data_IF_356510236725
#
_entry.id   IF_356510236725
#
_cell.length_a   1.000
_cell.length_b   1.000
_cell.length_c   1.000
_cell.angle_alpha   90.00
_cell.angle_beta   90.00
_cell.angle_gamma   90.00
#
_symmetry.space_group_name_H-M   'P 1'
#
loop_
_entity.id
_entity.type
_entity.pdbx_description
1 polymer ?
#
# COMPACT_ATOMS: atom_id res chain seq x y z
N UNK A 1 22.97 -42.69 10.66
CA UNK A 1 24.03 -42.07 10.49
C UNK A 1 23.65 -40.43 10.33
N UNK A 2 23.86 -39.34 11.58
CA UNK A 2 23.35 -38.63 10.89
C UNK A 2 24.13 -37.20 10.37
N UNK A 3 23.55 -36.54 9.89
CA UNK A 3 24.41 -35.63 9.11
C UNK A 3 24.00 -34.13 10.06
N UNK A 4 25.29 -33.54 10.33
CA UNK A 4 24.90 -32.58 10.99
C UNK A 4 25.05 -31.13 9.38
N UNK A 5 23.66 -30.57 9.19
CA UNK A 5 24.47 -29.62 7.77
C UNK A 5 24.56 -28.29 8.74
N UNK A 6 25.43 -27.58 8.66
CA UNK A 6 25.69 -26.01 9.28
C UNK A 6 24.50 -25.15 8.48
N UNK A 7 23.66 -24.71 9.58
CA UNK A 7 22.81 -23.86 9.34
C UNK A 7 23.59 -22.42 8.49
N UNK A 8 23.25 -21.78 7.78
CA UNK A 8 23.48 -20.85 6.95
C UNK A 8 22.91 -19.55 8.55
N UNK A 9 24.08 -18.80 8.46
CA UNK A 9 24.02 -17.70 9.27
C UNK A 9 23.23 -17.23 9.04
N UNK A 10 22.02 -16.71 7.86
CA UNK A 10 20.98 -16.01 7.58
C UNK A 10 20.13 -16.71 8.47
N UNK A 11 19.85 -18.24 8.33
CA UNK A 11 18.86 -18.75 8.92
C UNK A 11 18.75 -18.29 10.57
N UNK A 12 19.82 -18.26 11.43
CA UNK A 12 20.23 -18.26 12.53
C UNK A 12 19.56 -16.85 12.89
N UNK A 13 19.75 -15.97 12.29
CA UNK A 13 19.23 -14.24 12.19
C UNK A 13 17.90 -14.10 11.94
N UNK A 14 17.52 -14.97 11.08
CA UNK A 14 15.61 -14.78 10.82
C UNK A 14 14.80 -16.00 12.00
N UNK A 15 15.50 -16.75 12.46
CA UNK A 15 14.50 -16.73 14.14
C UNK A 15 15.14 -16.53 15.01
N UNK A 16 15.98 -15.62 15.29
CA UNK A 16 16.19 -14.75 16.35
C UNK A 16 15.54 -13.12 16.41
N UNK A 17 15.21 -12.86 14.56
CA UNK A 17 14.06 -11.94 14.34
C UNK A 17 12.59 -12.28 14.63
N UNK A 18 12.08 -13.63 14.61
CA UNK A 18 11.06 -14.03 14.91
C UNK A 18 10.69 -14.15 16.22
N UNK A 19 12.02 -14.41 17.30
CA UNK A 19 11.76 -14.05 18.08
C UNK A 19 12.02 -12.68 19.02
N UNK A 20 12.34 -12.20 18.45
CA UNK A 20 12.30 -10.72 18.93
C UNK A 20 11.34 -9.96 18.74
N UNK A 21 10.71 -10.18 17.46
CA UNK A 21 9.31 -9.35 17.46
C UNK A 21 8.36 -9.92 18.12
N UNK A 22 8.24 -11.19 18.64
CA UNK A 22 7.55 -11.59 19.69
C UNK A 22 7.56 -11.65 20.81
N UNK A 23 8.34 -11.27 20.96
CA UNK A 23 8.54 -10.43 22.63
C UNK A 23 8.27 -8.69 23.05
N UNK A 24 8.52 -8.42 21.54
CA UNK A 24 8.38 -6.67 21.21
C UNK A 24 9.48 -6.44 21.94
N UNK A 25 10.98 -6.95 22.09
CA UNK A 25 12.22 -6.64 22.68
C UNK A 25 12.91 -6.07 22.19
N UNK A 26 12.71 -4.39 21.63
CA UNK A 26 13.66 -3.34 20.91
C UNK A 26 14.96 -3.83 21.25
N UNK A 27 15.41 -4.15 22.35
CA UNK A 27 17.24 -4.05 22.81
C UNK A 27 17.43 -5.60 21.91
N UNK A 28 16.62 -6.58 22.15
CA UNK A 28 16.77 -8.06 20.95
C UNK A 28 17.00 -7.13 19.29
N UNK A 29 16.39 -6.73 19.46
CA UNK A 29 16.69 -6.51 18.08
C UNK A 29 17.78 -5.49 17.17
N UNK A 30 18.08 -4.48 18.29
CA UNK A 30 19.01 -3.78 18.44
C UNK A 30 20.67 -4.65 18.23
N UNK A 31 20.63 -5.16 19.19
CA UNK A 31 21.87 -6.46 19.36
C UNK A 31 21.86 -7.70 17.99
N UNK A 32 20.10 -8.42 17.20
CA UNK A 32 20.84 -8.85 16.11
C UNK A 32 20.98 -8.11 15.23
N UNK A 33 21.17 -6.60 14.87
CA UNK A 33 21.05 -5.72 14.06
C UNK A 33 22.58 -5.60 14.08
N UNK A 34 23.52 -5.19 14.89
CA UNK A 34 25.01 -5.58 15.32
C UNK A 34 25.61 -6.50 14.78
N UNK A 35 24.94 -7.91 15.46
CA UNK A 35 25.50 -8.93 14.91
C UNK A 35 25.30 -8.98 13.14
N UNK A 36 24.26 -9.09 12.40
CA UNK A 36 24.24 -9.02 10.87
C UNK A 36 25.01 -8.05 10.37
N UNK A 37 25.35 -6.67 11.08
CA UNK A 37 26.28 -6.15 9.93
C UNK A 37 28.02 -6.22 10.86
N UNK A 38 28.33 -7.13 11.64
CA UNK A 38 29.38 -7.74 12.16
C UNK A 38 29.67 -8.66 10.66
N UNK A 39 28.95 -9.33 10.45
CA UNK A 39 28.81 -10.34 9.68
C UNK A 39 28.78 -9.97 8.22
N UNK A 40 28.05 -8.87 8.26
CA UNK A 40 27.82 -8.42 6.46
C UNK A 40 29.28 -7.49 6.57
N UNK A 41 30.31 -7.24 7.55
CA UNK A 41 31.65 -6.74 6.84
C UNK A 41 32.62 -7.60 6.43
N UNK A 42 32.57 -9.27 7.04
CA UNK A 42 32.98 -10.40 6.49
C UNK A 42 32.46 -10.69 5.42
N UNK A 43 31.24 -11.04 5.21
CA UNK A 43 30.56 -11.42 3.94
C UNK A 43 29.24 -10.20 3.37
N UNK A 44 30.23 -9.70 2.35
CA UNK A 44 29.06 -8.39 2.31
C UNK A 44 28.07 -8.42 1.12
N UNK A 45 28.40 -9.89 0.50
CA UNK A 45 27.40 -10.40 -0.21
C UNK A 45 26.43 -11.39 0.20
N UNK A 46 26.62 -11.42 1.24
CA UNK A 46 24.94 -12.27 2.08
C UNK A 46 23.53 -11.35 2.05
N UNK A 47 23.18 -11.46 1.06
CA UNK A 47 21.83 -10.71 0.76
C UNK A 47 20.85 -11.28 1.63
N UNK A 48 20.61 -12.64 2.19
CA UNK A 48 19.71 -13.11 3.04
C UNK A 48 19.99 -12.81 4.07
N UNK A 49 21.01 -12.48 4.79
CA UNK A 49 21.31 -11.67 5.97
C UNK A 49 20.92 -10.08 5.85
N UNK A 50 21.19 -9.82 4.95
CA UNK A 50 21.26 -8.43 4.28
C UNK A 50 19.28 -8.49 4.27
N UNK A 51 18.56 -8.67 3.86
CA UNK A 51 17.31 -8.79 4.30
C UNK A 51 17.05 -9.22 5.30
N UNK A 52 17.24 -9.79 6.60
CA UNK A 52 17.01 -10.02 7.80
C UNK A 52 17.87 -9.10 8.62
N UNK A 53 18.74 -8.25 8.14
CA UNK A 53 19.12 -6.93 8.81
C UNK A 53 17.98 -5.53 8.22
N UNK A 54 17.22 -5.46 7.05
CA UNK A 54 16.27 -5.04 6.27
C UNK A 54 14.83 -4.96 7.14
N UNK A 55 14.48 -5.90 7.34
CA UNK A 55 13.40 -6.77 8.36
C UNK A 55 13.58 -6.42 10.11
N UNK A 56 14.83 -5.99 10.47
CA UNK A 56 14.86 -5.44 11.56
C UNK A 56 14.92 -4.25 11.38
N UNK A 57 15.62 -3.37 10.61
CA UNK A 57 15.52 -1.82 10.81
C UNK A 57 14.14 -1.28 10.37
N UNK A 58 13.83 -1.99 9.48
CA UNK A 58 12.02 -1.48 9.33
C UNK A 58 10.90 -1.44 10.50
N UNK A 59 11.31 -3.13 11.07
CA UNK A 59 10.48 -2.95 12.28
C UNK A 59 10.67 -2.08 13.31
N UNK A 60 11.56 -1.46 13.71
CA UNK A 60 12.14 -0.34 14.37
C UNK A 60 12.28 1.19 13.39
N UNK A 61 11.07 1.11 12.71
CA UNK A 61 11.26 2.31 12.32
C UNK A 61 11.66 3.01 11.51
N UNK A 62 13.22 2.56 11.28
CA UNK A 62 14.30 2.99 10.83
C UNK A 62 13.89 2.84 9.31
N UNK A 63 13.75 3.14 8.50
CA UNK A 63 12.98 3.00 7.12
C UNK A 63 14.27 3.64 6.27
N UNK A 64 14.87 4.29 6.67
CA UNK A 64 15.91 4.97 5.77
C UNK A 64 17.22 4.81 5.81
N UNK A 65 17.29 3.81 6.46
CA UNK A 65 18.63 3.17 7.08
C UNK A 65 18.33 2.33 6.15
N UNK A 66 17.37 1.57 6.36
CA UNK A 66 17.08 0.27 5.35
C UNK A 66 17.08 0.34 4.49
N UNK A 67 16.05 1.42 3.37
CA UNK A 67 16.89 2.05 1.94
C UNK A 67 17.93 2.08 1.50
N UNK A 68 18.42 2.76 2.78
CA UNK A 68 20.07 3.09 2.50
C UNK A 68 21.06 1.64 2.15
N UNK A 69 20.50 0.98 2.79
CA UNK A 69 21.71 -0.40 2.84
C UNK A 69 21.14 -1.14 1.74
N UNK A 70 20.08 -1.03 1.16
CA UNK A 70 19.70 -2.09 -0.07
C UNK A 70 20.70 -1.17 -0.92
N UNK A 71 20.16 0.30 -1.23
CA UNK A 71 20.99 1.21 -2.49
C UNK A 71 22.18 1.00 -2.46
N UNK A 72 23.09 0.78 -1.34
CA UNK A 72 23.95 0.23 -1.32
C UNK A 72 24.79 -0.44 -2.01
N UNK A 73 23.72 -1.92 -1.25
CA UNK A 73 24.13 -3.21 -2.02
C UNK A 73 24.53 -3.04 -3.53
N UNK A 74 23.18 -2.41 -4.09
CA UNK A 74 22.38 -2.52 -5.85
C UNK A 74 23.88 -1.56 -6.40
N UNK A 75 24.42 -0.51 -5.44
CA UNK A 75 25.18 0.67 -6.46
C UNK A 75 26.40 -0.60 -6.33
N UNK A 76 26.78 -1.59 -5.26
CA UNK A 76 28.48 -2.14 -5.50
C UNK A 76 28.26 -2.87 -6.05
N UNK A 77 27.25 -3.79 -6.21
CA UNK A 77 26.91 -5.45 -6.49
C UNK A 77 26.72 -5.54 -8.19
N UNK A 78 25.83 -4.14 -8.77
CA UNK A 78 25.17 -4.48 -9.68
C UNK A 78 24.08 -4.91 -9.98
N UNK A 79 23.53 -5.54 -8.84
CA UNK A 79 22.69 -6.26 -8.90
C UNK A 79 21.91 -7.12 -7.29
N UNK A 80 20.56 -7.25 -7.52
CA UNK A 80 19.86 -8.07 -6.07
C UNK A 80 18.83 -8.69 -6.41
N UNK A 81 18.70 -10.20 -5.65
CA UNK A 81 17.39 -11.03 -5.37
C UNK A 81 16.18 -9.83 -6.34
N UNK A 82 15.11 -10.64 -6.56
CA UNK A 82 13.78 -10.49 -7.04
C UNK A 82 13.12 -9.93 -5.09
N UNK A 83 13.59 -11.11 -4.38
CA UNK A 83 12.69 -10.43 -3.31
C UNK A 83 13.76 -9.42 -2.04
N UNK A 84 14.87 -8.96 -2.30
CA UNK A 84 15.22 -7.64 -2.16
C UNK A 84 15.16 -6.97 -2.93
N UNK A 85 15.16 -6.70 -3.95
CA UNK A 85 14.37 -5.35 -5.01
C UNK A 85 12.85 -5.56 -4.20
N UNK A 86 11.74 -6.53 -4.30
CA UNK A 86 10.74 -6.19 -3.48
C UNK A 86 10.13 -5.34 -2.21
N UNK A 87 11.39 -5.38 -1.24
CA UNK A 87 11.04 -5.73 -0.30
C UNK A 87 11.78 -3.95 -0.10
N UNK A 88 12.76 -3.37 -1.37
CA UNK A 88 13.06 -2.03 -1.33
C UNK A 88 11.65 -1.53 -1.84
N UNK A 89 10.69 -1.73 -2.67
CA UNK A 89 9.44 -1.66 -3.03
C UNK A 89 8.63 -1.27 -1.84
N UNK A 90 8.40 -2.29 -1.04
CA UNK A 90 7.41 -1.95 0.66
C UNK A 90 8.25 -1.00 0.95
N UNK A 91 9.43 -0.46 1.62
CA UNK A 91 10.50 0.51 2.21
C UNK A 91 10.17 1.87 1.59
N UNK A 92 9.44 1.77 0.56
CA UNK A 92 9.23 3.31 -0.10
C UNK A 92 7.69 3.49 0.23
N UNK A 93 6.90 2.23 0.27
CA UNK A 93 5.65 2.15 0.83
C UNK A 93 5.39 3.25 2.65
N UNK A 94 6.39 2.64 3.00
CA UNK A 94 6.83 2.78 4.13
C UNK A 94 6.82 4.70 4.23
N UNK A 95 7.72 4.64 3.72
CA UNK A 95 8.29 6.32 2.82
C UNK A 95 7.02 7.39 2.82
N UNK A 96 6.06 6.47 1.89
CA UNK A 96 5.24 7.32 1.26
C UNK A 96 5.11 7.68 0.19
N UNK A 97 6.62 7.36 -0.74
CA UNK A 97 7.21 7.37 -1.98
C UNK A 97 6.50 6.08 -2.98
N UNK A 98 5.12 6.66 -3.05
CA UNK A 98 4.73 5.58 -4.34
C UNK A 98 5.17 5.46 -5.44
N UNK A 99 5.41 6.47 -6.15
CA UNK A 99 6.25 6.61 -7.15
C UNK A 99 7.08 5.50 -7.50
N UNK A 100 8.39 5.97 -6.27
CA UNK A 100 9.44 5.05 -6.56
C UNK A 100 8.99 3.77 -6.23
N UNK A 101 8.19 3.27 -5.31
CA UNK A 101 7.56 2.31 -4.47
C UNK A 101 6.81 1.45 -5.93
N UNK A 102 6.38 1.95 -7.17
CA UNK A 102 5.30 1.52 -8.16
C UNK A 102 6.40 1.08 -9.11
N UNK A 103 7.51 2.48 -9.36
CA UNK A 103 8.37 1.91 -10.51
C UNK A 103 8.82 0.70 -10.18
N UNK A 104 9.41 0.45 -8.93
CA UNK A 104 10.12 -0.89 -8.65
C UNK A 104 9.57 -2.50 -8.77
N UNK A 105 8.12 -2.07 -8.41
CA UNK A 105 6.91 -3.10 -8.66
C UNK A 105 7.10 -3.17 -10.51
N UNK A 106 6.73 -2.45 -10.96
CA UNK A 106 5.99 -2.60 -12.70
C UNK A 106 7.59 -3.03 -12.99
N UNK A 107 8.88 -2.79 -12.61
CA UNK A 107 10.02 -3.26 -13.09
C UNK A 107 10.01 -4.85 -12.85
N UNK A 108 10.11 -5.46 -11.23
CA UNK A 108 9.82 -6.19 -10.99
C UNK A 108 8.56 -7.67 -11.91
N UNK A 109 7.64 -6.66 -11.83
CA UNK A 109 6.40 -7.65 -12.74
C UNK A 109 7.09 -7.54 -14.08
N UNK A 110 7.84 -6.95 -14.77
CA UNK A 110 8.15 -7.03 -16.41
C UNK A 110 9.71 -8.26 -16.07
N UNK A 111 10.19 -8.26 -15.21
CA UNK A 111 11.26 -9.10 -14.78
C UNK A 111 10.90 -10.70 -15.01
N UNK A 112 9.64 -10.61 -14.01
CA UNK A 112 9.23 -11.70 -13.54
C UNK A 112 8.88 -13.27 -14.65
N UNK A 113 7.90 -11.74 -15.72
CA UNK A 113 7.29 -12.22 -16.78
C UNK A 113 8.59 -12.62 -18.18
N UNK A 114 9.81 -11.98 -18.08
CA UNK A 114 10.59 -12.22 -18.85
C UNK A 114 11.63 -13.48 -18.49
N UNK A 115 12.04 -13.58 -17.28
CA UNK A 115 12.74 -14.75 -16.54
C UNK A 115 11.92 -15.98 -15.77
N UNK A 116 10.87 -15.77 -16.16
CA UNK A 116 10.00 -17.12 -15.83
C UNK A 116 10.13 -17.60 -14.22
N UNK A 117 9.66 -16.78 -13.40
CA UNK A 117 9.86 -16.43 -11.88
C UNK A 117 8.60 -17.41 -10.97
N UNK A 118 8.83 -18.16 -10.17
CA UNK A 118 7.49 -18.71 -9.44
C UNK A 118 6.54 -18.34 -9.75
N UNK A 119 5.76 -18.44 -9.74
CA UNK A 119 4.18 -17.98 -9.48
C UNK A 119 3.50 -17.30 -8.30
N UNK A 120 4.13 -18.17 -7.38
CA UNK A 120 3.92 -17.52 -5.90
C UNK A 120 4.57 -16.37 -5.91
N UNK A 121 6.09 -15.88 -6.93
CA UNK A 121 6.93 -14.28 -6.61
C UNK A 121 6.33 -13.23 -7.00
N UNK A 122 5.64 -13.93 -8.58
CA UNK A 122 4.47 -12.61 -9.40
C UNK A 122 3.68 -12.76 -8.52
N UNK A 123 2.69 -13.37 -7.09
CA UNK A 123 1.44 -13.11 -6.77
C UNK A 123 2.20 -11.86 -5.61
N UNK A 124 3.38 -12.74 -5.20
CA UNK A 124 3.65 -11.06 -4.42
C UNK A 124 3.70 -10.00 -4.86
N UNK A 125 4.20 -9.50 -6.14
CA UNK A 125 4.89 -8.31 -7.29
C UNK A 125 3.17 -7.88 -7.13
N UNK A 126 2.00 -8.50 -7.56
CA UNK A 126 1.06 -8.35 -7.63
C UNK A 126 0.08 -7.86 -6.34
N UNK A 127 -0.17 -8.64 -5.47
CA UNK A 127 -0.30 -8.06 -3.74
C UNK A 127 0.51 -6.67 -3.89
N UNK A 128 1.78 -6.23 -3.41
CA UNK A 128 2.34 -5.24 -3.93
C UNK A 128 2.12 -3.92 -4.33
N UNK A 129 1.94 -4.19 -5.50
CA UNK A 129 0.95 -3.34 -6.77
C UNK A 129 -0.34 -3.26 -6.01
N UNK A 130 -1.01 -3.89 -5.96
CA UNK A 130 -2.37 -3.73 -4.88
C UNK A 130 -2.65 -2.73 -3.68
N UNK A 131 -1.43 -2.55 -2.84
CA UNK A 131 -1.10 -1.80 -2.22
C UNK A 131 -1.08 -0.58 -1.95
N UNK A 132 0.42 -0.48 -2.99
CA UNK A 132 0.63 0.94 -3.61
C UNK A 132 -0.66 1.43 -4.45
N UNK A 133 -1.31 0.80 -5.20
CA UNK A 133 -2.84 1.75 -5.87
C UNK A 133 -3.77 1.99 -4.74
N UNK A 134 -3.64 0.83 -3.45
CA UNK A 134 -4.72 1.35 -2.90
C UNK A 134 -4.57 2.47 -1.94
N UNK A 135 -3.14 2.74 -1.52
CA UNK A 135 -2.65 4.16 -0.76
C UNK A 135 -2.33 5.50 -1.39
N UNK A 136 -2.23 4.92 -2.86
CA UNK A 136 -2.50 6.03 -3.78
C UNK A 136 -4.08 6.52 -4.62
N UNK A 137 -5.39 5.75 -3.96
CA UNK A 137 -6.30 6.21 -4.13
C UNK A 137 -6.36 5.61 -5.39
N UNK A 138 -5.91 4.91 -6.17
CA UNK A 138 -6.05 4.77 -7.75
C UNK A 138 -7.00 3.75 -7.64
N UNK A 139 -8.12 3.67 -8.34
CA UNK A 139 -9.36 2.78 -7.92
C UNK A 139 -9.33 2.65 -9.43
N UNK A 140 -8.73 3.05 -10.44
CA UNK A 140 -8.89 2.32 -11.78
C UNK A 140 -8.16 1.54 -11.88
N UNK A 141 -6.77 1.93 -11.52
CA UNK A 141 -5.78 0.91 -11.76
C UNK A 141 -6.12 -0.78 -10.60
N UNK A 142 -6.35 -0.54 -9.73
CA UNK A 142 -6.89 -1.55 -8.81
C UNK A 142 -8.50 -2.40 -9.42
N UNK A 143 -9.20 -1.34 -9.94
CA UNK A 143 -9.90 -2.56 -11.13
C UNK A 143 -9.63 -3.45 -12.17
N UNK A 144 -8.65 -2.75 -12.85
CA UNK A 144 -7.63 -3.26 -14.11
C UNK A 144 -6.97 -4.64 -13.14
N UNK A 145 -6.80 -4.83 -12.10
CA UNK A 145 -6.37 -5.33 -11.26
C UNK A 145 -7.38 -6.69 -11.31
N UNK A 146 -8.68 -6.19 -10.78
CA UNK A 146 -9.87 -7.06 -10.60
C UNK A 146 -10.22 -7.62 -11.69
N UNK A 147 -10.29 -7.00 -12.91
CA UNK A 147 -10.60 -7.39 -14.04
C UNK A 147 -10.18 -8.88 -14.69
N UNK A 148 -8.40 -8.19 -14.86
CA UNK A 148 -7.29 -9.41 -15.11
C UNK A 148 -7.42 -10.29 -14.58
N UNK A 149 -7.62 -10.47 -12.61
CA UNK A 149 -7.32 -11.51 -12.33
C UNK A 149 -8.82 -12.46 -11.95
N UNK A 150 -9.55 -11.91 -11.53
CA UNK A 150 -11.21 -12.16 -11.35
C UNK A 150 -11.18 -11.52 -10.08
N UNK A 151 -12.02 -11.28 -9.53
CA UNK A 151 -12.75 -10.97 -8.10
C UNK A 151 -12.10 -12.06 -6.87
N UNK A 152 -12.37 -13.24 -7.20
CA UNK A 152 -12.64 -14.80 -6.10
C UNK A 152 -10.92 -14.43 -6.11
N UNK A 153 -10.02 -14.79 -7.11
CA UNK A 153 -8.86 -15.20 -7.16
C UNK A 153 -8.12 -13.92 -6.71
N UNK A 154 -8.02 -12.96 -7.28
CA UNK A 154 -7.34 -11.74 -6.83
C UNK A 154 -7.75 -11.77 -5.00
N UNK A 155 -9.00 -11.75 -4.76
CA UNK A 155 -9.49 -12.18 -2.95
C UNK A 155 -8.26 -12.72 -2.36
N UNK A 156 -8.12 -13.95 -2.63
CA UNK A 156 -7.59 -15.52 -2.22
C UNK A 156 -5.66 -15.14 -2.63
N UNK A 157 -5.34 -14.44 -3.21
CA UNK A 157 -4.16 -13.91 -3.63
C UNK A 157 -3.94 -12.99 -2.93
N UNK A 158 -4.76 -11.77 -2.56
CA UNK A 158 -4.27 -11.10 -1.34
C UNK A 158 -4.11 -11.22 -0.05
N UNK A 159 -4.91 -12.32 0.73
CA UNK A 159 -5.48 -12.91 1.53
C UNK A 159 -4.41 -13.74 1.90
N UNK A 160 -3.45 -14.42 0.93
CA UNK A 160 -2.41 -15.45 0.92
C UNK A 160 -0.98 -14.59 1.29
N UNK A 161 -1.00 -13.50 0.83
CA UNK A 161 0.17 -12.62 0.64
C UNK A 161 -0.08 -11.42 1.77
N UNK A 162 -0.87 -10.92 2.13
CA UNK A 162 -0.56 -9.58 2.97
C UNK A 162 -1.60 -9.84 4.24
N UNK A 163 -1.06 -8.87 5.10
CA UNK A 163 -1.99 -8.78 6.36
C UNK A 163 -3.50 -8.68 6.14
N UNK A 164 -4.14 -9.40 7.16
CA UNK A 164 -5.54 -9.59 6.58
C UNK A 164 -6.07 -8.60 6.67
N UNK A 165 -6.49 -7.37 7.54
CA UNK A 165 -6.24 -6.19 7.48
C UNK A 165 -6.50 -5.09 6.04
N UNK A 166 -5.44 -5.32 5.61
CA UNK A 166 -4.45 -4.76 4.66
C UNK A 166 -5.17 -5.59 3.24
N UNK A 167 -5.01 -6.72 2.99
CA UNK A 167 -6.57 -7.41 2.14
C UNK A 167 -7.73 -6.84 2.17
N UNK A 168 -8.50 -7.02 3.36
CA UNK A 168 -9.46 -6.15 3.76
C UNK A 168 -10.16 -4.85 3.21
N UNK A 169 -9.13 -3.78 3.61
CA UNK A 169 -9.35 -2.72 3.50
C UNK A 169 -9.27 -2.33 1.53
N UNK A 170 -8.67 -3.19 0.64
CA UNK A 170 -7.99 -3.22 -0.92
C UNK A 170 -9.57 -3.50 -1.05
N UNK A 171 -9.92 -4.87 -1.02
CA UNK A 171 -11.36 -5.67 -1.26
C UNK A 171 -12.56 -4.70 -1.17
N UNK A 172 -12.43 -3.95 0.15
CA UNK A 172 -13.57 -3.31 0.58
C UNK A 172 -13.47 -1.66 -0.48
N UNK A 173 -12.14 -1.21 -0.58
CA UNK A 173 -12.62 -0.10 -1.30
C UNK A 173 -12.70 -0.66 -2.76
N UNK A 174 -12.38 -1.55 -3.28
CA UNK A 174 -12.85 -2.20 -4.89
C UNK A 174 -14.62 -2.48 -4.56
N UNK A 175 -14.88 -2.81 -3.95
CA UNK A 175 -16.31 -3.39 -3.67
C UNK A 175 -17.17 -2.04 -2.97
N UNK A 176 -16.53 -1.50 -2.54
CA UNK A 176 -17.40 -0.15 -2.14
C UNK A 176 -17.67 0.89 -3.77
N UNK A 177 -16.57 0.85 -4.54
CA UNK A 177 -16.59 1.44 -5.37
C UNK A 177 -17.74 0.91 -6.82
N UNK A 178 -17.46 -0.54 -6.82
CA UNK A 178 -18.93 -1.15 -7.06
C UNK A 178 -20.05 -0.97 -7.34
N UNK A 179 -20.85 -0.85 -5.68
CA UNK A 179 -21.79 -0.41 -5.50
C UNK A 179 -22.06 1.15 -5.66
N UNK A 180 -20.74 1.82 -5.21
CA UNK A 180 -20.83 3.24 -5.68
C UNK A 180 -21.17 3.41 -7.25
N UNK A 181 -21.17 2.60 -8.27
CA UNK A 181 -21.34 2.53 -9.79
C UNK A 181 -23.08 2.23 -9.64
N UNK A 182 -23.39 1.30 -9.18
CA UNK A 182 -24.67 0.91 -8.94
C UNK A 182 -25.08 1.90 -8.54
N UNK A 183 -25.10 2.82 -7.50
CA UNK A 183 -26.05 3.80 -7.11
C UNK A 183 -26.17 4.82 -7.87
N UNK A 184 -25.10 5.54 -8.63
CA UNK A 184 -24.86 6.50 -9.69
C UNK A 184 -26.44 6.24 -10.87
N UNK A 185 -26.08 4.64 -11.06
CA UNK A 185 -27.25 4.14 -12.21
C UNK A 185 -28.72 4.18 -11.93
N UNK A 186 -28.90 4.08 -9.86
CA UNK A 186 -30.30 4.06 -9.67
C UNK A 186 -30.85 5.36 -9.24
N UNK A 187 -29.70 6.18 -8.82
CA UNK A 187 -30.26 7.80 -7.92
C UNK A 187 -30.24 8.74 -8.48
N UNK A 188 -30.93 9.41 -9.45
CA UNK A 188 -30.79 10.54 -10.16
C UNK A 188 -30.01 11.40 -9.33
N UNK A 189 -30.59 11.81 -8.25
CA UNK A 189 -29.87 13.14 -7.39
C UNK A 189 -28.17 12.74 -7.25
N UNK A 190 -28.12 11.44 -6.92
CA UNK A 190 -26.38 11.35 -6.64
C UNK A 190 -25.37 11.48 -7.74
N UNK A 191 -26.75 11.09 -9.17
CA UNK A 191 -25.78 11.32 -10.10
C UNK A 191 -25.39 12.63 -10.58
N UNK A 192 -26.49 13.45 -10.33
CA UNK A 192 -26.55 15.26 -10.71
C UNK A 192 -25.26 15.91 -9.54
N UNK A 193 -25.22 14.90 -8.49
CA UNK A 193 -24.22 15.63 -7.42
C UNK A 193 -23.10 15.13 -7.77
N UNK A 194 -22.81 13.96 -8.11
CA UNK A 194 -21.37 13.53 -9.49
C UNK A 194 -21.40 14.27 -9.94
N UNK A 195 -22.06 14.76 -10.98
CA UNK A 195 -21.86 15.40 -12.56
C UNK A 195 -20.83 16.65 -11.96
N UNK A 196 -21.96 17.47 -11.07
CA UNK A 196 -21.53 18.45 -10.53
C UNK A 196 -20.49 18.39 -9.63
N UNK A 197 -19.42 17.43 -9.16
CA UNK A 197 -18.36 17.47 -8.88
C UNK A 197 -17.53 17.34 -9.78
N UNK A 198 -17.92 16.16 -10.48
CA UNK A 198 -16.70 16.21 -11.91
C UNK A 198 -16.32 17.52 -12.73
N UNK A 199 -17.37 18.25 -12.98
CA UNK A 199 -17.73 20.17 -13.58
C UNK A 199 -16.27 20.22 -12.84
N UNK A 200 -16.37 20.71 -11.54
CA UNK A 200 -15.61 21.22 -10.70
C UNK A 200 -14.21 21.08 -10.24
N UNK A 201 -14.14 19.57 -10.00
CA UNK A 201 -12.86 18.96 -10.08
C UNK A 201 -12.05 18.32 -10.86
N UNK A 202 -12.66 17.80 -12.19
CA UNK A 202 -12.22 17.17 -13.09
C UNK A 202 -12.67 15.35 -12.68
N UNK A 203 -13.16 15.15 -14.21
CA UNK A 203 -13.54 13.81 -14.69
C UNK A 203 -12.89 12.28 -14.05
N UNK A 204 -11.34 12.52 -14.04
CA UNK A 204 -10.70 11.49 -13.20
C UNK A 204 -10.22 11.69 -11.80
N UNK A 205 -10.61 12.55 -10.98
CA UNK A 205 -10.54 12.89 -9.80
C UNK A 205 -11.56 12.57 -8.90
N UNK A 206 -12.61 12.27 -9.48
CA UNK A 206 -14.18 12.10 -8.76
C UNK A 206 -14.55 10.87 -8.66
N UNK A 207 -14.17 10.17 -7.28
CA UNK A 207 -15.42 8.73 -7.21
C UNK A 207 -16.91 8.97 -6.38
N UNK A 208 -17.31 7.73 -6.81
CA UNK A 208 -18.35 7.62 -5.88
C UNK A 208 -17.74 6.25 -5.13
N UNK A 209 -17.26 6.04 -3.84
CA UNK A 209 -17.14 4.80 -2.63
C UNK A 209 -18.46 4.85 -2.00
N UNK A 210 -18.93 3.51 -1.91
CA UNK A 210 -19.65 2.89 -0.85
C UNK A 210 -18.93 2.58 0.62
N UNK A 211 -18.79 2.97 1.64
CA UNK A 211 -18.17 2.64 2.60
C UNK A 211 -19.18 1.88 3.83
N UNK A 212 -18.49 1.02 4.56
CA UNK A 212 -19.33 0.68 5.56
C UNK A 212 -18.48 0.44 6.59
N UNK A 213 -19.31 0.49 7.70
CA UNK A 213 -18.69 0.81 9.52
C UNK A 213 -18.17 -0.52 9.13
N UNK A 214 -17.16 -0.95 10.32
CA UNK A 214 -16.57 -2.16 11.00
C UNK A 214 -17.61 -2.59 11.94
N UNK A 215 -18.17 -1.53 12.70
CA UNK A 215 -19.51 -1.16 13.91
C UNK A 215 -20.58 -1.61 13.44
N UNK A 216 -20.78 -1.28 12.21
CA UNK A 216 -22.17 -1.17 11.59
C UNK A 216 -22.24 -1.54 10.21
N UNK A 217 -22.09 -2.76 9.58
CA UNK A 217 -21.90 -3.24 8.28
C UNK A 217 -22.64 -3.37 7.73
N UNK A 218 -24.35 -2.75 8.35
CA UNK A 218 -24.99 -3.05 7.35
C UNK A 218 -25.66 -1.44 7.11
N UNK A 219 -24.78 -0.31 7.59
CA UNK A 219 -24.97 1.24 7.83
C UNK A 219 -23.69 1.47 6.71
N UNK A 220 -24.13 1.37 5.26
CA UNK A 220 -23.86 1.96 3.75
C UNK A 220 -23.69 3.04 3.80
N UNK A 221 -22.85 3.95 3.74
CA UNK A 221 -22.54 5.39 3.53
C UNK A 221 -21.85 5.74 1.94
N UNK A 222 -22.67 6.58 1.29
CA UNK A 222 -22.26 7.07 -0.19
C UNK A 222 -21.02 8.00 0.39
N UNK A 223 -19.90 7.76 0.25
CA UNK A 223 -18.41 8.59 -0.12
C UNK A 223 -18.08 9.42 -1.22
N UNK A 224 -18.60 10.67 -1.71
CA UNK A 224 -17.84 11.30 -2.75
C UNK A 224 -16.19 11.19 -2.36
N UNK A 225 -15.16 10.58 -3.06
CA UNK A 225 -14.11 10.88 -3.20
C UNK A 225 -13.34 11.75 -4.11
N UNK A 226 -12.53 12.80 -3.89
CA UNK A 226 -12.21 13.61 -4.72
C UNK A 226 -10.66 13.58 -4.75
N UNK A 227 -9.88 13.70 -5.65
CA UNK A 227 -8.36 13.21 -5.46
C UNK A 227 -7.95 14.41 -5.97
N UNK A 228 -7.24 15.05 -5.07
CA UNK A 228 -6.46 16.10 -5.63
C UNK A 228 -4.50 16.15 -5.13
N UNK A 229 -3.98 17.16 -5.91
CA UNK A 229 -2.18 17.33 -5.00
C UNK A 229 -2.53 17.96 -3.96
N UNK A 230 -2.49 17.33 -3.24
CA UNK A 230 -1.98 17.82 -1.48
C UNK A 230 -1.07 18.97 -1.85
N UNK A 231 -1.11 20.34 -0.73
CA UNK A 231 -0.53 21.56 -0.34
C UNK A 231 0.73 21.22 -0.16
N UNK A 232 2.01 21.58 -0.05
CA UNK A 232 3.12 21.44 1.03
C UNK A 232 2.93 22.12 1.94
N UNK A 233 2.05 21.40 3.28
CA UNK A 233 1.83 22.91 4.35
C UNK A 233 2.24 21.85 5.38
N UNK A 234 2.57 22.17 6.95
CA UNK A 234 2.58 21.62 7.97
C UNK A 234 1.41 20.51 8.32
N UNK A 235 1.29 19.78 8.80
CA UNK A 235 -0.09 18.55 9.22
C UNK A 235 -1.31 19.28 10.00
N UNK A 236 -0.64 20.34 10.88
CA UNK A 236 -2.10 21.06 11.26
C UNK A 236 -2.95 22.08 10.13
N UNK A 237 -1.76 22.38 9.53
CA UNK A 237 -2.45 23.48 8.02
C UNK A 237 -3.21 22.67 7.45
N UNK A 238 -2.36 21.63 6.55
CA UNK A 238 -2.81 20.47 6.07
C UNK A 238 -4.27 19.92 5.85
N UNK A 239 -4.68 19.55 7.50
CA UNK A 239 -5.78 19.86 7.76
C UNK A 239 -6.62 20.61 8.10
N UNK A 240 -6.16 21.88 8.24
CA UNK A 240 -7.60 22.60 8.19
C UNK A 240 -7.83 23.39 6.70
N UNK A 241 -6.86 22.98 5.91
CA UNK A 241 -6.80 22.83 4.10
C UNK A 241 -7.95 21.98 4.05
N UNK A 242 -7.94 20.68 4.20
CA UNK A 242 -8.54 19.53 3.63
C UNK A 242 -10.23 19.84 4.31
N UNK A 243 -10.61 20.15 5.48
CA UNK A 243 -11.43 20.54 5.90
C UNK A 243 -12.21 21.67 5.00
N UNK A 244 -11.24 22.41 4.56
CA UNK A 244 -12.13 23.72 4.08
C UNK A 244 -12.30 23.73 2.75
N UNK A 245 -11.83 22.51 2.08
CA UNK A 245 -11.68 22.06 0.59
C UNK A 245 -13.02 20.88 0.75
N UNK A 246 -13.42 20.30 1.60
CA UNK A 246 -14.50 19.21 2.02
C UNK A 246 -15.58 20.38 1.96
N UNK A 247 -15.88 21.22 2.93
CA UNK A 247 -16.83 22.42 2.93
C UNK A 247 -17.10 22.90 2.03
N UNK A 248 -16.12 23.19 1.12
CA UNK A 248 -16.37 23.83 -0.21
C UNK A 248 -16.82 22.34 -1.29
N UNK A 249 -16.52 21.42 -1.60
CA UNK A 249 -17.13 20.55 -1.80
C UNK A 249 -18.84 19.65 -1.75
N UNK A 250 -18.89 20.26 -0.43
CA UNK A 250 -20.25 19.45 0.21
C UNK A 250 -20.82 21.17 -0.41
N UNK A 251 -20.95 22.02 -0.29
CA UNK A 251 -21.77 23.30 -0.67
C UNK A 251 -21.97 23.10 -2.07
N UNK A 252 -21.14 22.33 -2.70
CA UNK A 252 -21.12 22.14 -4.27
C UNK A 252 -22.79 21.47 -3.93
N UNK A 253 -23.00 20.42 -3.51
CA UNK A 253 -23.62 18.94 -3.72
C UNK A 253 -24.84 19.08 -2.78
N UNK A 254 -24.72 20.15 -1.69
CA UNK A 254 -25.88 20.37 -1.03
C UNK A 254 -27.05 20.55 -1.42
N UNK A 255 -27.15 21.09 -2.67
CA UNK A 255 -28.40 21.47 -2.80
C UNK A 255 -29.17 20.19 -3.35
N UNK A 256 -28.52 19.17 -3.91
CA UNK A 256 -29.24 17.69 -4.14
C UNK A 256 -29.66 16.81 -2.83
N UNK A 257 -29.02 16.99 -1.97
CA UNK A 257 -28.82 16.18 -1.03
C UNK A 257 -29.81 16.47 0.00
N UNK A 258 -30.09 18.24 0.10
CA UNK A 258 -31.29 18.82 1.10
C UNK A 258 -32.66 18.22 0.21
N UNK A 259 -32.61 18.18 -0.84
CA UNK A 259 -33.99 17.55 -1.79
C UNK A 259 -33.93 15.91 -1.59
N UNK A 260 -33.21 15.17 -1.23
CA UNK A 260 -33.22 13.78 -1.20
C UNK A 260 -33.49 13.49 0.56
N UNK A 261 -33.45 14.29 1.62
CA UNK A 261 -33.17 13.72 3.40
C UNK A 261 -32.97 12.65 3.44
N UNK A 262 -31.27 12.75 2.35
CA UNK A 262 -30.53 11.42 2.86
C UNK A 262 -28.93 12.12 3.29
N UNK A 263 -28.55 11.10 4.21
CA UNK A 263 -26.65 11.87 5.17
C UNK A 263 -25.74 11.08 3.52
N UNK A 264 -24.70 12.67 3.79
CA UNK A 264 -23.96 11.94 2.42
C UNK A 264 -22.59 12.54 2.98
N UNK A 265 -21.49 11.86 2.72
CA UNK A 265 -20.00 12.08 3.21
C UNK A 265 -19.26 12.63 2.23
N UNK A 266 -18.16 13.73 1.98
CA UNK A 266 -17.32 14.26 1.19
C UNK A 266 -15.83 13.56 1.46
N UNK A 267 -15.24 13.67 1.06
CA UNK A 267 -13.96 12.88 1.50
C UNK A 267 -13.15 13.56 0.92
N UNK A 268 -11.83 14.41 0.83
CA UNK A 268 -10.78 15.17 -0.16
C UNK A 268 -9.59 14.35 0.37
N UNK A 269 -9.19 13.11 -0.39
CA UNK A 269 -7.91 12.50 -0.56
C UNK A 269 -7.08 13.21 -1.92
N UNK A 270 -5.85 12.91 -1.46
CA UNK A 270 -4.71 13.01 -2.36
C UNK A 270 -3.40 12.85 -2.52
N UNK A 271 -2.48 12.65 -2.93
CA UNK A 271 -1.10 12.49 -3.01
C UNK A 271 -0.46 13.78 -2.95
N UNK A 272 0.38 13.58 -1.78
CA UNK A 272 1.85 14.37 -1.26
C UNK A 272 2.63 14.36 -2.77
N UNK A 273 2.58 15.62 -3.45
CA UNK A 273 3.95 15.58 -4.14
C UNK A 273 5.50 16.80 -3.76
N UNK A 274 5.15 16.79 -2.57
CA UNK A 274 6.15 16.85 -1.98
C UNK A 274 6.82 15.68 -1.17
#
# INVERSE_FOLDING_TARGET
MAKIIPLSKSFVFSERFEHCIKSGDERCLEQLIEEIEKHLIIKPNDEDSLLVLVYALQYLGRTDEAIQRIESYLSTYGGASPYLILQLSSLYVDKLDFRKALLIAENLERFCKESNLPEEFMNRVIAQKAVIFYNMRDIESICKLFESFGEEKLTELLFNTLPSSTASNILSFYRGYQKGLKLLSKNKWIREAFEKLKETYGKEHVYLVVESDLEYPDWETPCFYILRELPCLPIEELAKWKLKEEDKAFELIEPFIRKADELMLVQIGGSVRC
#
